data_IF_628735950899
#
_entry.id   IF_628735950899
#
_cell.length_a   1.000
_cell.length_b   1.000
_cell.length_c   1.000
_cell.angle_alpha   90.00
_cell.angle_beta   90.00
_cell.angle_gamma   90.00
#
_symmetry.space_group_name_H-M   'P 1'
#
loop_
_entity.id
_entity.type
_entity.pdbx_description
1 polymer ?
#
# COMPACT_ATOMS: atom_id res chain seq x y z
N UNK A 1 -4.43 -34.18 40.55
CA UNK A 1 -3.69 -33.59 39.18
C UNK A 1 -2.55 -33.89 39.61
N UNK A 2 -1.90 -34.93 39.15
CA UNK A 2 -0.68 -35.24 39.41
C UNK A 2 0.49 -34.01 38.33
N UNK A 3 1.46 -32.85 39.08
CA UNK A 3 2.74 -32.75 38.42
C UNK A 3 3.47 -33.59 37.74
N UNK A 4 3.43 -32.65 36.08
CA UNK A 4 4.72 -33.32 35.05
C UNK A 4 5.97 -33.85 35.85
N UNK A 5 6.76 -34.94 35.58
CA UNK A 5 7.82 -34.75 36.05
C UNK A 5 9.08 -34.55 35.23
N UNK A 6 9.99 -34.54 35.81
CA UNK A 6 10.88 -33.39 34.81
C UNK A 6 11.64 -34.50 33.61
N UNK A 7 11.60 -35.83 33.77
CA UNK A 7 11.81 -36.60 32.70
C UNK A 7 10.50 -36.38 31.27
N UNK A 8 8.86 -35.85 31.94
CA UNK A 8 8.14 -35.32 31.15
C UNK A 8 8.33 -33.98 29.98
N UNK A 9 8.59 -32.80 30.88
CA UNK A 9 9.12 -31.59 30.55
C UNK A 9 9.97 -32.02 29.93
N UNK A 10 10.93 -32.47 30.24
CA UNK A 10 12.46 -33.13 28.71
C UNK A 10 11.87 -33.29 27.42
N UNK A 11 10.64 -34.26 27.43
CA UNK A 11 10.53 -35.23 26.62
C UNK A 11 9.66 -33.93 25.65
N UNK A 12 8.57 -33.39 26.46
CA UNK A 12 7.59 -32.53 25.63
C UNK A 12 8.81 -31.51 24.85
N UNK A 13 9.61 -31.07 25.64
CA UNK A 13 10.99 -29.75 24.96
C UNK A 13 11.29 -30.50 23.51
N UNK A 14 11.71 -31.69 23.51
CA UNK A 14 12.11 -32.08 23.08
C UNK A 14 11.52 -32.02 21.63
N UNK A 15 10.04 -32.69 21.82
CA UNK A 15 9.06 -32.73 20.87
C UNK A 15 8.76 -31.36 20.24
N UNK A 16 8.79 -30.70 20.74
CA UNK A 16 8.37 -29.32 20.80
C UNK A 16 9.59 -28.79 19.66
N UNK A 17 11.01 -28.49 20.54
CA UNK A 17 12.16 -28.50 18.75
C UNK A 17 12.06 -29.15 18.01
N UNK A 18 11.95 -30.55 17.66
CA UNK A 18 11.57 -30.92 16.65
C UNK A 18 10.72 -30.50 15.44
N UNK A 19 9.35 -30.14 15.99
CA UNK A 19 8.37 -29.64 15.27
C UNK A 19 8.63 -27.88 15.12
N UNK A 20 9.53 -27.58 15.98
CA UNK A 20 10.05 -26.39 15.34
C UNK A 20 10.88 -26.29 13.91
N UNK A 21 12.16 -27.16 14.06
CA UNK A 21 12.67 -27.01 13.20
C UNK A 21 11.98 -27.55 11.62
N UNK A 22 10.66 -28.90 11.79
CA UNK A 22 9.99 -29.20 10.74
C UNK A 22 9.18 -27.55 10.21
N UNK A 23 8.99 -27.01 11.23
CA UNK A 23 7.82 -25.83 10.79
C UNK A 23 8.76 -25.07 9.82
N UNK A 24 10.55 -24.57 10.46
CA UNK A 24 11.22 -23.59 9.48
C UNK A 24 11.53 -24.27 8.60
N UNK A 25 11.87 -25.65 8.17
CA UNK A 25 12.21 -26.00 7.03
C UNK A 25 10.99 -26.03 6.19
N UNK A 26 9.58 -26.58 6.34
CA UNK A 26 8.16 -26.13 5.79
C UNK A 26 8.09 -24.74 5.45
N UNK A 27 8.58 -23.42 5.99
CA UNK A 27 8.73 -22.34 5.38
C UNK A 27 9.64 -21.94 4.74
N UNK A 28 11.22 -22.29 5.43
CA UNK A 28 11.98 -22.07 3.51
C UNK A 28 11.68 -22.63 2.57
N UNK A 29 11.78 -24.01 2.40
CA UNK A 29 10.96 -24.55 1.30
C UNK A 29 9.88 -23.85 0.67
N UNK A 30 8.56 -23.14 1.79
CA UNK A 30 7.86 -22.45 0.73
C UNK A 30 8.22 -21.31 -0.04
N UNK A 31 9.24 -20.71 0.80
CA UNK A 31 9.75 -19.19 0.43
C UNK A 31 10.46 -19.80 -1.12
N UNK A 32 11.28 -20.53 -1.29
CA UNK A 32 11.63 -20.82 -2.28
C UNK A 32 10.94 -21.10 -3.24
N UNK A 33 10.17 -21.70 -2.75
CA UNK A 33 8.90 -22.41 -3.90
C UNK A 33 8.03 -20.77 -4.36
N UNK A 34 7.64 -20.24 -3.32
CA UNK A 34 7.55 -18.95 -3.75
C UNK A 34 8.46 -17.72 -4.64
N UNK A 35 9.81 -17.95 -4.47
CA UNK A 35 10.51 -17.03 -5.19
C UNK A 35 10.71 -17.88 -6.73
N UNK A 36 10.81 -19.14 -6.69
CA UNK A 36 10.70 -19.85 -7.89
C UNK A 36 9.62 -19.76 -8.69
N UNK A 37 8.10 -19.74 -8.14
CA UNK A 37 7.13 -19.13 -8.99
C UNK A 37 6.64 -17.54 -9.44
N UNK A 38 7.49 -16.75 -8.37
CA UNK A 38 7.17 -15.82 -8.80
C UNK A 38 8.71 -14.88 -8.55
N UNK A 39 9.46 -14.79 -9.83
CA UNK A 39 10.88 -14.89 -9.24
C UNK A 39 10.56 -13.08 -8.94
N UNK A 40 11.34 -12.35 -8.06
CA UNK A 40 10.89 -11.15 -7.43
C UNK A 40 11.91 -10.29 -8.78
N UNK A 41 11.23 -9.78 -9.37
CA UNK A 41 11.69 -8.45 -10.52
C UNK A 41 12.35 -7.76 -9.73
N UNK A 42 12.97 -7.15 -10.19
CA UNK A 42 14.15 -6.00 -9.86
C UNK A 42 12.88 -4.87 -10.27
N UNK A 43 12.56 -3.77 -9.20
CA UNK A 43 11.69 -2.93 -9.32
C UNK A 43 12.21 -1.69 -9.78
N UNK A 44 12.89 -2.09 -11.05
CA UNK A 44 13.89 -1.06 -11.62
C UNK A 44 12.84 -0.01 -12.57
N UNK A 45 11.50 -0.74 -13.08
CA UNK A 45 10.69 0.37 -14.18
C UNK A 45 9.64 0.73 -13.22
N UNK A 46 8.95 1.72 -13.60
CA UNK A 46 7.44 2.25 -12.79
C UNK A 46 6.30 1.28 -13.64
N UNK A 47 5.67 0.75 -12.59
CA UNK A 47 4.81 -0.25 -12.62
C UNK A 47 3.90 0.62 -14.24
N UNK A 48 2.62 -0.63 -14.70
CA UNK A 48 1.74 0.28 -15.59
C UNK A 48 0.52 1.18 -15.30
N UNK A 49 0.58 1.50 -13.75
CA UNK A 49 -0.33 1.70 -13.01
C UNK A 49 0.89 3.49 -12.92
N UNK A 50 1.46 3.66 -12.87
CA UNK A 50 1.93 5.01 -12.32
C UNK A 50 2.19 5.92 -12.74
N UNK A 51 1.28 6.55 -13.03
CA UNK A 51 0.86 7.76 -14.02
C UNK A 51 2.10 8.93 -14.06
N UNK A 52 2.63 8.97 -13.22
CA UNK A 52 3.98 10.23 -13.07
C UNK A 52 4.84 9.62 -14.13
N UNK A 53 4.88 8.29 -13.98
CA UNK A 53 5.94 7.48 -15.46
C UNK A 53 5.65 7.14 -16.68
N UNK A 54 4.23 7.66 -16.72
CA UNK A 54 3.74 7.27 -18.32
C UNK A 54 4.26 8.03 -19.73
N UNK A 55 4.17 7.69 -20.64
CA UNK A 55 4.08 7.95 -21.80
C UNK A 55 2.84 8.80 -22.11
N UNK A 56 2.75 9.38 -23.18
CA UNK A 56 0.79 9.65 -23.56
C UNK A 56 0.78 8.71 -24.07
N UNK A 57 1.29 7.64 -24.65
CA UNK A 57 0.48 6.69 -24.99
C UNK A 57 -0.54 5.55 -24.14
N UNK A 58 0.65 5.15 -22.99
CA UNK A 58 0.35 4.83 -22.24
C UNK A 58 -0.49 5.50 -21.12
N UNK A 59 -0.55 6.85 -20.94
CA UNK A 59 -1.77 7.40 -20.22
C UNK A 59 -2.85 7.42 -20.99
N UNK A 60 -2.78 7.75 -22.21
CA UNK A 60 -4.35 7.83 -22.65
C UNK A 60 -5.26 6.07 -22.63
N UNK A 61 -4.22 5.07 -23.07
CA UNK A 61 -4.62 3.71 -23.27
C UNK A 61 -5.18 3.70 -21.61
N UNK A 62 -4.63 3.86 -20.39
CA UNK A 62 -4.94 3.53 -19.05
C UNK A 62 -5.91 4.42 -18.95
N UNK A 63 -5.86 5.86 -19.24
CA UNK A 63 -7.35 6.51 -18.77
C UNK A 63 -8.68 6.32 -19.61
N UNK A 64 -8.42 5.67 -20.84
CA UNK A 64 -9.84 5.33 -21.54
C UNK A 64 -10.30 3.46 -20.64
N UNK A 65 -9.25 2.47 -20.25
CA UNK A 65 -9.77 1.46 -19.13
C UNK A 65 -10.03 2.02 -17.65
N UNK A 66 -9.60 2.82 -17.09
CA UNK A 66 -10.29 3.42 -16.21
C UNK A 66 -11.70 4.42 -16.60
N UNK A 67 -12.00 4.77 -17.47
CA UNK A 67 -12.95 5.44 -17.96
C UNK A 67 -14.41 4.24 -18.30
N UNK A 68 -13.94 3.16 -18.78
CA UNK A 68 -14.61 2.12 -18.86
C UNK A 68 -14.99 0.93 -17.58
N UNK A 69 -14.00 1.44 -16.53
CA UNK A 69 -14.13 0.59 -15.13
C UNK A 69 -15.04 1.43 -14.86
N UNK A 70 -15.14 2.72 -14.42
CA UNK A 70 -15.98 3.28 -13.43
C UNK A 70 -17.62 3.54 -14.19
N UNK A 71 -17.41 3.59 -15.66
CA UNK A 71 -18.54 3.05 -16.26
C UNK A 71 -19.33 1.72 -15.72
N UNK A 72 -18.22 0.48 -15.40
CA UNK A 72 -19.31 -0.48 -15.46
C UNK A 72 -19.37 -0.65 -13.87
N UNK A 73 -18.55 0.33 -12.92
CA UNK A 73 -19.12 0.61 -11.31
C UNK A 73 -20.02 1.14 -11.30
N UNK A 74 -20.40 2.01 -12.19
CA UNK A 74 -21.54 2.88 -11.59
C UNK A 74 -22.87 2.06 -12.36
N UNK A 75 -22.70 1.30 -13.24
CA UNK A 75 -23.82 0.35 -14.24
C UNK A 75 -23.92 -0.45 -13.04
N UNK A 76 -23.10 -1.38 -12.72
CA UNK A 76 -23.24 -2.58 -12.21
C UNK A 76 -23.38 -2.64 -10.65
N UNK A 77 -22.68 -1.93 -10.09
CA UNK A 77 -22.84 -2.20 -8.43
C UNK A 77 -24.10 -1.27 -7.98
N UNK A 78 -25.17 -0.52 -8.49
CA UNK A 78 -26.05 -0.35 -8.10
C UNK A 78 -26.00 0.79 -7.38
N UNK A 79 -25.43 1.83 -7.23
CA UNK A 79 -24.31 2.98 -6.30
C UNK A 79 -25.47 3.96 -6.34
N UNK A 80 -26.12 3.89 -4.79
CA UNK A 80 -26.91 5.13 -4.38
C UNK A 80 -26.53 6.52 -4.49
N UNK A 81 -26.98 7.45 -4.87
CA UNK A 81 -26.75 8.71 -6.02
C UNK A 81 -25.23 9.02 -5.16
N UNK A 82 -25.36 9.42 -4.34
CA UNK A 82 -24.13 10.14 -2.91
C UNK A 82 -23.01 9.44 -3.48
N UNK A 83 -22.91 8.12 -3.46
CA UNK A 83 -21.38 6.81 -4.29
C UNK A 83 -21.47 7.42 -5.74
N UNK A 84 -22.42 8.02 -6.32
CA UNK A 84 -21.89 7.97 -7.76
C UNK A 84 -20.61 8.71 -8.13
N UNK A 85 -19.56 7.83 -9.01
CA UNK A 85 -18.59 8.56 -9.87
C UNK A 85 -19.14 9.71 -10.63
N UNK A 86 -19.10 11.02 -10.58
CA UNK A 86 -19.46 12.07 -11.47
C UNK A 86 -17.77 12.11 -12.55
N UNK A 87 -19.00 12.03 -13.58
CA UNK A 87 -18.09 12.29 -14.94
C UNK A 87 -16.67 12.98 -15.14
N UNK A 88 -16.66 14.26 -14.00
CA UNK A 88 -15.54 15.20 -13.68
C UNK A 88 -14.33 14.42 -13.29
N UNK A 89 -14.27 12.96 -13.01
CA UNK A 89 -13.50 12.79 -11.89
C UNK A 89 -11.75 12.63 -12.23
N UNK A 90 -11.71 12.63 -13.72
CA UNK A 90 -10.51 12.39 -13.92
C UNK A 90 -9.67 13.80 -14.12
N UNK A 91 -10.63 14.94 -13.79
CA UNK A 91 -10.31 16.94 -13.23
C UNK A 91 -9.59 16.23 -11.64
N UNK A 92 -9.41 15.52 -11.02
CA UNK A 92 -9.30 15.29 -9.76
C UNK A 92 -8.21 13.96 -9.70
N UNK A 93 -6.86 14.47 -9.15
CA UNK A 93 -5.40 13.69 -9.12
C UNK A 93 -5.60 12.28 -8.22
N UNK A 94 -6.32 12.83 -7.11
CA UNK A 94 -6.70 12.38 -6.13
C UNK A 94 -8.02 10.69 -6.56
N UNK A 95 -8.49 11.23 -7.26
CA UNK A 95 -9.48 10.34 -7.46
C UNK A 95 -8.93 9.72 -9.01
N UNK A 96 -8.36 9.86 -9.84
CA UNK A 96 -7.34 9.01 -10.50
C UNK A 96 -6.62 8.22 -9.91
N UNK A 97 -5.86 8.42 -8.66
CA UNK A 97 -4.48 7.38 -8.04
C UNK A 97 -5.79 6.74 -6.64
N UNK A 98 -6.97 6.90 -6.51
CA UNK A 98 -8.08 5.90 -6.09
C UNK A 98 -8.61 4.65 -6.88
N UNK A 99 -8.55 5.33 -7.89
CA UNK A 99 -9.62 4.65 -8.91
C UNK A 99 -8.46 3.46 -9.95
N UNK A 100 -7.30 4.26 -10.10
CA UNK A 100 -6.38 3.47 -10.36
C UNK A 100 -5.98 2.53 -9.59
N UNK A 101 -5.80 2.07 -8.13
CA UNK A 101 -5.60 1.30 -7.83
C UNK A 101 -7.02 0.27 -7.31
N UNK A 102 -7.99 0.64 -6.95
CA UNK A 102 -9.31 -0.13 -7.42
C UNK A 102 -9.04 -0.61 -8.62
N UNK A 103 -9.11 -0.36 -9.82
CA UNK A 103 -9.29 -1.13 -10.87
C UNK A 103 -7.85 -2.18 -11.15
N UNK A 104 -6.90 -1.76 -10.58
CA UNK A 104 -5.76 -2.97 -10.30
C UNK A 104 -6.15 -4.19 -9.69
N UNK A 105 -6.86 -3.65 -8.10
CA UNK A 105 -7.60 -4.90 -7.60
C UNK A 105 -8.62 -5.49 -8.01
N UNK A 106 -9.50 -5.07 -9.45
CA UNK A 106 -10.13 -5.54 -9.86
C UNK A 106 -9.63 -6.34 -11.47
N UNK A 107 -8.65 -5.99 -11.69
CA UNK A 107 -8.44 -6.79 -12.78
C UNK A 107 -7.42 -8.00 -11.94
N UNK A 108 -6.57 -7.95 -11.22
CA UNK A 108 -6.16 -9.35 -10.16
C UNK A 108 -7.14 -10.16 -9.76
N UNK A 109 -8.25 -9.85 -8.98
CA UNK A 109 -9.58 -10.79 -8.82
C UNK A 109 -10.64 -11.24 -10.14
N UNK A 110 -10.36 -10.32 -11.26
CA UNK A 110 -11.18 -11.19 -12.49
C UNK A 110 -10.43 -11.58 -13.76
N UNK A 111 -9.25 -11.27 -13.90
CA UNK A 111 -8.99 -11.72 -15.48
C UNK A 111 -7.37 -12.74 -15.12
N UNK A 112 -6.67 -12.89 -13.17
CA UNK A 112 -6.53 -14.06 -13.36
C UNK A 112 -6.14 -14.47 -12.32
N UNK A 113 -7.08 -15.58 -12.72
CA UNK A 113 -7.80 -17.11 -11.57
C UNK A 113 -7.41 -18.42 -11.90
N UNK A 114 -6.55 -18.79 -12.11
CA UNK A 114 -6.35 -20.19 -12.41
C UNK A 114 -7.35 -21.26 -11.13
N UNK A 115 -8.28 -20.81 -11.09
CA UNK A 115 -9.04 -21.00 -10.26
C UNK A 115 -9.72 -20.18 -9.35
N UNK A 116 -10.62 -20.54 -8.18
CA UNK A 116 -11.77 -19.92 -7.15
C UNK A 116 -10.20 -19.62 -6.07
N UNK A 117 -10.21 -17.81 -6.11
CA UNK A 117 -9.28 -17.30 -5.52
C UNK A 117 -10.55 -16.44 -3.91
N UNK A 118 -9.33 -16.17 -3.37
CA UNK A 118 -10.54 -15.23 -2.53
C UNK A 118 -10.21 -13.52 -3.16
N UNK A 119 -9.49 -13.00 -3.99
CA UNK A 119 -9.52 -12.39 -4.51
C UNK A 119 -10.65 -11.35 -4.66
N UNK A 120 -11.92 -12.54 -5.32
CA UNK A 120 -13.24 -11.92 -5.64
C UNK A 120 -13.67 -11.11 -4.24
N UNK A 121 -13.58 -12.08 -3.66
CA UNK A 121 -14.64 -11.61 -2.16
C UNK A 121 -14.05 -10.31 -1.58
N UNK A 122 -12.67 -10.40 -1.58
CA UNK A 122 -11.80 -9.38 -0.88
C UNK A 122 -11.76 -7.86 -1.76
N UNK A 123 -11.76 -8.11 -2.81
CA UNK A 123 -12.33 -6.80 -3.76
C UNK A 123 -13.58 -6.68 -3.50
N UNK A 124 -14.69 -7.09 -3.00
CA UNK A 124 -16.18 -6.59 -2.77
C UNK A 124 -16.11 -5.96 -1.04
N UNK A 125 -15.12 -6.74 -0.01
CA UNK A 125 -15.45 -6.51 1.00
C UNK A 125 -14.77 -5.45 1.56
N UNK A 126 -13.19 -5.43 1.24
CA UNK A 126 -11.79 -5.15 1.03
C UNK A 126 -11.75 -3.38 0.83
N UNK A 127 -12.05 -3.76 -0.59
CA UNK A 127 -11.14 -2.80 -1.99
C UNK A 127 -12.44 -1.86 -2.40
N UNK A 128 -13.72 -2.51 -2.74
CA UNK A 128 -14.50 -1.36 -3.14
C UNK A 128 -15.68 -0.34 -2.80
N UNK A 129 -16.20 -0.72 -1.47
CA UNK A 129 -17.19 -0.11 -0.59
C UNK A 129 -15.85 0.57 -0.11
N UNK A 130 -14.80 0.41 0.68
CA UNK A 130 -14.09 1.70 1.49
C UNK A 130 -13.59 2.69 0.44
N UNK A 131 -13.23 1.88 -0.93
CA UNK A 131 -12.73 3.16 -1.74
C UNK A 131 -13.63 4.22 -2.34
N UNK A 132 -14.83 3.76 -2.41
CA UNK A 132 -16.00 4.60 -2.60
C UNK A 132 -16.40 5.34 -1.46
N UNK A 133 -16.40 5.25 -0.56
CA UNK A 133 -16.56 6.14 0.66
C UNK A 133 -15.15 6.93 0.83
N UNK A 134 -13.81 6.75 0.45
CA UNK A 134 -12.92 7.59 0.73
C UNK A 134 -13.19 8.59 -0.24
N UNK A 135 -13.51 8.10 -1.51
CA UNK A 135 -13.60 9.30 -3.05
C UNK A 135 -15.19 10.26 -2.87
N UNK A 136 -15.76 9.89 -1.93
CA UNK A 136 -17.19 10.39 -1.65
C UNK A 136 -17.58 10.97 -0.18
N UNK A 137 -16.46 10.72 0.73
CA UNK A 137 -16.35 11.52 1.66
C UNK A 137 -16.30 13.27 1.96
N UNK A 138 -17.07 13.83 2.72
CA UNK A 138 -17.55 15.14 2.78
C UNK A 138 -16.41 15.89 2.72
N UNK A 139 -15.16 15.36 3.04
CA UNK A 139 -14.07 16.55 2.73
C UNK A 139 -13.09 16.33 1.28
N UNK A 140 -13.78 15.48 0.71
CA UNK A 140 -12.90 15.14 -0.69
C UNK A 140 -13.27 16.60 -1.93
N UNK A 141 -12.89 17.09 -2.79
CA UNK A 141 -12.97 17.97 -3.33
C UNK A 141 -13.97 17.03 -4.61
N UNK A 142 -14.07 15.95 -5.09
CA UNK A 142 -15.19 15.10 -5.67
C UNK A 142 -16.24 15.58 -5.13
N UNK A 143 -16.49 14.92 -4.18
CA UNK A 143 -17.70 15.43 -2.89
C UNK A 143 -18.58 16.53 -3.14
N UNK A 144 -17.79 17.92 -3.80
CA UNK A 144 -18.84 18.63 -3.69
C UNK A 144 -19.35 18.91 -5.31
N UNK A 145 -18.13 18.34 -6.54
CA UNK A 145 -19.37 17.95 -7.85
C UNK A 145 -20.11 17.47 -7.49
N UNK A 146 -20.32 16.09 -6.64
CA UNK A 146 -21.50 14.95 -6.34
C UNK A 146 -22.50 16.40 -5.81
N UNK A 147 -22.54 16.79 -5.01
CA UNK A 147 -23.28 17.49 -4.02
C UNK A 147 -24.44 18.50 -4.96
N UNK A 148 -23.61 19.18 -6.00
CA UNK A 148 -23.66 20.27 -7.06
C UNK A 148 -24.33 19.75 -8.23
N UNK A 149 -23.97 18.55 -8.28
CA UNK A 149 -24.03 18.02 -9.59
C UNK A 149 -23.31 18.52 -10.86
N UNK A 150 -22.28 19.65 -10.39
CA UNK A 150 -21.50 20.18 -11.34
C UNK A 150 -20.08 19.95 -10.92
N UNK A 151 -18.91 20.16 -11.89
CA UNK A 151 -17.95 20.21 -11.85
C UNK A 151 -17.40 21.66 -10.89
N UNK A 152 -17.00 21.64 -9.63
CA UNK A 152 -16.30 22.56 -8.96
C UNK A 152 -15.06 22.60 -9.10
N UNK A 153 -14.00 23.47 -9.66
CA UNK A 153 -12.53 23.57 -9.51
C UNK A 153 -12.32 23.62 -8.42
N UNK A 154 -11.48 22.83 -7.84
CA UNK A 154 -10.22 22.53 -6.54
C UNK A 154 -9.29 23.37 -6.80
N UNK A 155 -8.91 23.99 -6.02
CA UNK A 155 -7.71 24.83 -5.95
C UNK A 155 -6.64 23.70 -5.94
N UNK A 156 -6.05 22.93 -6.87
CA UNK A 156 -4.61 22.31 -7.12
C UNK A 156 -3.45 23.41 -6.64
N UNK A 157 -2.67 23.51 -6.06
CA UNK A 157 -1.64 24.55 -5.95
C UNK A 157 -1.00 24.37 -7.42
N UNK A 158 -0.39 25.20 -8.30
CA UNK A 158 0.00 25.13 -9.56
C UNK A 158 1.53 24.89 -8.40
N UNK A 159 2.23 24.87 -10.10
CA UNK A 159 4.03 25.16 -9.32
C UNK A 159 4.28 26.33 -8.87
N UNK A 160 4.09 27.25 -9.73
CA UNK A 160 3.72 28.56 -9.37
C UNK A 160 3.51 28.65 -7.40
N UNK A 161 2.71 28.45 -6.93
CA UNK A 161 1.97 28.25 -5.81
C UNK A 161 3.39 28.26 -4.92
N UNK A 162 4.35 26.88 -5.35
CA UNK A 162 5.23 26.09 -4.63
C UNK A 162 6.57 27.26 -5.07
N UNK A 163 6.52 28.17 -5.90
CA UNK A 163 7.63 29.57 -5.57
C UNK A 163 7.52 30.01 -5.00
N UNK A 164 8.92 30.47 -4.56
CA UNK A 164 9.27 31.64 -3.43
C UNK A 164 9.26 33.12 -4.40
N UNK A 165 9.08 34.02 -3.81
CA UNK A 165 9.38 35.41 -4.04
C UNK A 165 10.52 35.63 -5.46
N UNK A 166 11.10 35.08 -5.79
CA UNK A 166 12.17 35.13 -6.69
C UNK A 166 12.05 33.96 -7.44
N UNK A 167 11.08 33.02 -7.75
CA UNK A 167 10.49 31.94 -8.73
C UNK A 167 11.20 30.79 -8.61
N UNK A 168 11.91 30.34 -7.61
CA UNK A 168 12.24 29.26 -7.29
C UNK A 168 11.33 27.90 -6.68
N UNK A 169 11.24 26.81 -7.12
CA UNK A 169 10.97 26.14 -6.48
C UNK A 169 11.12 25.72 -4.88
N UNK A 170 10.20 25.89 -3.97
CA UNK A 170 10.27 25.46 -2.77
C UNK A 170 10.09 24.49 -2.25
N UNK A 171 12.22 24.58 -1.77
CA UNK A 171 12.69 23.05 -1.70
C UNK A 171 12.54 22.44 -0.23
N UNK A 172 11.64 21.92 0.08
CA UNK A 172 11.22 21.14 0.85
C UNK A 172 12.55 20.43 1.38
N UNK A 173 13.31 20.06 0.71
CA UNK A 173 14.14 18.72 0.66
C UNK A 173 15.38 19.80 1.35
N UNK A 174 15.93 20.52 1.32
CA UNK A 174 16.66 21.33 1.92
C UNK A 174 16.34 21.26 3.54
N UNK A 175 15.13 21.83 3.92
CA UNK A 175 14.43 21.68 5.14
C UNK A 175 14.23 20.55 5.75
N UNK A 176 14.26 19.61 5.27
CA UNK A 176 13.99 18.27 5.54
C UNK A 176 15.17 17.39 5.82
N UNK A 177 16.65 17.65 4.90
CA UNK A 177 17.81 17.21 5.46
C UNK A 177 17.97 18.21 6.35
N UNK A 178 18.13 19.31 6.30
CA UNK A 178 18.68 20.22 7.55
C UNK A 178 17.42 19.42 9.02
N UNK A 179 16.58 19.24 9.03
CA UNK A 179 15.71 18.73 10.18
C UNK A 179 15.83 17.40 10.51
N UNK A 180 16.29 16.86 9.07
CA UNK A 180 17.10 15.22 9.51
C UNK A 180 18.42 15.20 10.30
N UNK A 181 19.34 16.42 9.67
CA UNK A 181 20.35 16.32 10.38
C UNK A 181 20.64 17.05 11.32
N UNK A 182 20.21 18.06 11.71
CA UNK A 182 19.44 19.08 13.18
C UNK A 182 18.73 17.46 14.34
N UNK A 183 18.04 16.55 13.53
CA UNK A 183 17.66 15.36 14.66
C UNK A 183 18.71 14.26 15.07
N UNK A 184 19.75 14.02 14.20
CA UNK A 184 20.79 13.12 14.24
C UNK A 184 21.89 13.80 15.18
N UNK A 185 21.94 15.10 15.26
CA UNK A 185 22.92 15.95 15.75
C UNK A 185 22.74 16.37 17.16
N UNK A 186 21.21 16.63 17.64
CA UNK A 186 20.32 17.10 19.29
C UNK A 186 20.59 15.65 20.03
N UNK A 187 20.18 14.78 19.14
CA UNK A 187 19.64 13.63 19.96
C UNK A 187 21.12 12.73 20.79
N UNK A 188 20.87 13.24 22.38
CA UNK A 188 21.97 12.40 22.86
C UNK A 188 22.41 11.17 22.80
N UNK A 189 23.34 10.80 22.28
CA UNK A 189 23.84 9.59 22.61
C UNK A 189 24.34 8.20 23.89
N UNK A 190 22.57 8.27 24.58
CA UNK A 190 23.05 7.03 25.65
C UNK A 190 23.41 6.17 25.07
N UNK A 191 24.69 5.28 24.48
CA UNK A 191 24.98 4.16 24.17
C UNK A 191 24.24 3.34 25.94
N UNK A 192 23.66 2.35 25.60
CA UNK A 192 23.32 1.23 26.64
C UNK A 192 24.86 0.72 26.69
N UNK A 193 25.28 0.68 28.44
CA UNK A 193 26.29 0.04 29.21
C UNK A 193 26.56 -1.61 28.62
N UNK A 194 27.50 -1.93 27.70
CA UNK A 194 27.62 -3.51 27.70
C UNK A 194 28.75 -3.99 28.82
N UNK A 195 27.45 -4.97 29.48
CA UNK A 195 27.86 -5.81 30.08
C UNK A 195 28.99 -6.33 29.82
N UNK A 196 30.21 -6.11 30.29
CA UNK A 196 31.80 -6.97 29.95
C UNK A 196 31.50 -8.22 30.12
N UNK A 197 31.94 -9.34 29.22
CA UNK A 197 32.33 -10.63 29.10
C UNK A 197 33.47 -10.25 30.40
N UNK A 198 33.52 -11.30 31.56
CA UNK A 198 34.78 -11.23 31.97
C UNK A 198 34.50 -13.39 32.44
N UNK A 199 36.24 -13.83 31.71
CA UNK A 199 36.43 -15.08 32.51
C UNK A 199 36.41 -15.73 33.59
N UNK A 200 36.30 -16.83 33.31
CA UNK A 200 37.02 -17.72 34.38
C UNK A 200 36.79 -17.79 35.56
N UNK A 201 36.09 -18.91 36.18
CA UNK A 201 37.32 -19.84 37.30
C UNK A 201 36.59 -21.22 37.14
N UNK A 202 37.56 -22.55 37.31
CA UNK A 202 37.75 -23.55 37.58
C UNK A 202 37.56 -24.18 39.12
N UNK A 203 36.86 -24.38 39.49
CA UNK A 203 36.88 -25.29 40.60
C UNK A 203 35.48 -26.37 41.13
#
# INVERSE_FOLDING_TARGET
MTNPTPADLARTLAELRTRHLELTDTVEHLVDALETLHPSQPRTEPGEWSWQYLDTDRATTLRHQLHDFVTHINTREELPHHQHIPPCWHHHGRAVEDLTALYAAWQDAYYDTNGPTSALIHYRDRWLWPTLTRLTDTNTPLRRCIDKNQHTPWYEPTTTDYLDTDGHLYDRSTQLTDHVTRDITTRPHVLPDTPRHAESINQ
#
